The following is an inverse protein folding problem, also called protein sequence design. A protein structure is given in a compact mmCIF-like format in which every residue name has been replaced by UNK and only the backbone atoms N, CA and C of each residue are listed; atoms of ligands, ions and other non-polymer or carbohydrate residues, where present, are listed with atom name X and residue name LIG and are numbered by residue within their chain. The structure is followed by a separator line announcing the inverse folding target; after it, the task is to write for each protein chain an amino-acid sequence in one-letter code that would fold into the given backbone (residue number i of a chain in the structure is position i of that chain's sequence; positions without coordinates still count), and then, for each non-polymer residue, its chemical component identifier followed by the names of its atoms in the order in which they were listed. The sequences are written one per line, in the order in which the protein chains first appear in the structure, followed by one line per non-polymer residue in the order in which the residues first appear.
data_IF_855246967434
#
_entry.id   IF_855246967434
#
_cell.length_a   1.000
_cell.length_b   1.000
_cell.length_c   1.000
_cell.angle_alpha   90.00
_cell.angle_beta   90.00
_cell.angle_gamma   90.00
#
_symmetry.space_group_name_H-M   'P 1'
#
loop_
_entity.id
_entity.type
_entity.pdbx_description
1 polymer ?
#
# COMPACT_ATOMS: atom_id res chain seq x y z
N UNK A 1 -77.24 -55.43 30.88
CA UNK A 1 -78.64 -55.36 30.14
C UNK A 1 -78.14 -54.85 28.70
N UNK A 2 -78.51 -55.11 27.83
CA UNK A 2 -79.36 -54.92 26.49
C UNK A 2 -79.37 -52.97 26.28
N UNK A 3 -79.34 -52.80 24.99
CA UNK A 3 -79.15 -53.14 23.70
C UNK A 3 -78.86 -52.03 22.70
N UNK A 4 -77.95 -52.06 21.97
CA UNK A 4 -78.40 -52.67 20.18
C UNK A 4 -78.88 -51.65 19.43
N UNK A 5 -78.26 -51.42 18.35
CA UNK A 5 -78.84 -51.14 17.01
C UNK A 5 -78.99 -49.50 16.59
N UNK A 6 -78.18 -49.04 15.42
CA UNK A 6 -78.53 -49.64 14.17
C UNK A 6 -77.27 -48.27 13.27
N UNK A 7 -76.94 -49.27 12.37
CA UNK A 7 -76.34 -48.33 11.06
C UNK A 7 -77.22 -47.27 10.76
N UNK A 8 -76.48 -46.27 9.60
CA UNK A 8 -76.96 -45.68 8.53
C UNK A 8 -75.80 -44.69 7.96
N UNK A 9 -75.95 -45.47 6.96
CA UNK A 9 -74.65 -45.37 5.56
C UNK A 9 -75.33 -44.11 5.15
N UNK A 10 -74.35 -43.03 4.89
CA UNK A 10 -74.35 -41.97 3.55
C UNK A 10 -73.46 -41.50 2.61
N UNK A 11 -73.03 -41.86 1.94
CA UNK A 11 -72.51 -41.44 0.84
C UNK A 11 -72.43 -40.34 0.40
N UNK A 12 -71.60 -39.43 0.88
CA UNK A 12 -71.18 -37.97 -0.20
C UNK A 12 -69.70 -37.66 -0.41
N UNK A 13 -70.13 -37.00 -1.85
CA UNK A 13 -68.75 -37.24 -2.76
C UNK A 13 -68.27 -36.30 -2.03
N UNK A 14 -66.92 -36.09 -1.76
CA UNK A 14 -65.91 -35.07 -1.70
C UNK A 14 -65.58 -34.52 -3.08
N UNK A 15 -65.89 -33.36 -3.48
CA UNK A 15 -64.80 -32.46 -4.17
C UNK A 15 -63.16 -32.00 -4.19
N UNK A 16 -62.62 -32.65 -4.63
CA UNK A 16 -61.22 -32.16 -4.06
C UNK A 16 -60.84 -30.81 -4.62
N UNK A 17 -61.39 -29.20 -3.61
CA UNK A 17 -60.80 -28.32 -4.38
C UNK A 17 -59.07 -28.45 -3.70
N UNK A 18 -58.34 -28.70 -4.84
CA UNK A 18 -57.04 -28.38 -4.51
C UNK A 18 -56.59 -26.59 -4.17
N UNK A 19 -56.01 -26.72 -2.72
CA UNK A 19 -55.35 -25.34 -2.20
C UNK A 19 -54.05 -25.31 -2.46
N UNK A 20 -53.80 -24.49 -3.51
CA UNK A 20 -52.26 -23.85 -3.98
C UNK A 20 -51.94 -23.39 -3.17
N UNK A 21 -51.08 -23.38 -1.95
CA UNK A 21 -50.18 -22.73 -1.23
C UNK A 21 -49.25 -21.94 -2.50
N UNK A 22 -49.71 -20.61 -2.51
CA UNK A 22 -48.43 -19.42 -2.87
C UNK A 22 -47.65 -19.00 -2.29
N UNK A 23 -46.88 -19.86 -2.27
CA UNK A 23 -45.47 -19.71 -1.65
C UNK A 23 -44.68 -18.23 -1.82
N UNK A 24 -45.36 -17.08 -1.50
CA UNK A 24 -44.79 -15.65 -1.14
C UNK A 24 -43.39 -15.77 -0.88
N UNK A 25 -42.52 -15.43 -2.13
CA UNK A 25 -41.24 -15.54 -1.79
C UNK A 25 -40.88 -14.23 -1.86
N UNK A 26 -40.75 -13.49 -0.31
CA UNK A 26 -40.36 -12.21 -0.15
C UNK A 26 -39.22 -12.03 -0.91
N UNK A 27 -39.03 -11.25 -1.94
CA UNK A 27 -38.11 -10.38 -2.45
C UNK A 27 -37.47 -9.56 -1.71
N UNK A 28 -35.80 -10.29 -1.35
CA UNK A 28 -34.66 -9.37 -0.36
C UNK A 28 -35.07 -7.90 -1.21
N UNK A 29 -35.46 -6.88 -0.89
CA UNK A 29 -35.00 -5.71 -1.17
C UNK A 29 -33.70 -5.53 -1.06
N UNK A 30 -32.74 -5.78 -2.30
CA UNK A 30 -31.41 -5.61 -2.02
C UNK A 30 -31.35 -3.76 -1.89
N UNK A 31 -31.10 -3.03 -0.27
CA UNK A 31 -30.72 -1.91 -0.56
C UNK A 31 -29.21 -1.51 -1.59
N UNK A 32 -29.48 -0.46 -2.20
CA UNK A 32 -28.33 -0.50 -2.91
C UNK A 32 -27.36 -0.41 -2.04
N UNK A 33 -26.18 -0.87 -2.16
CA UNK A 33 -25.18 -1.22 -0.93
C UNK A 33 -24.11 0.21 -1.56
N UNK A 34 -24.39 1.37 -0.79
CA UNK A 34 -23.10 2.49 -1.40
C UNK A 34 -22.02 1.99 -1.33
N UNK A 35 -20.92 1.20 -1.91
CA UNK A 35 -19.74 0.69 -1.81
C UNK A 35 -19.16 1.69 -2.23
N UNK A 36 -17.94 2.17 -1.32
CA UNK A 36 -16.96 3.03 -1.92
C UNK A 36 -15.39 2.32 -2.28
N UNK A 37 -14.98 2.47 -3.27
CA UNK A 37 -14.22 2.23 -3.79
C UNK A 37 -12.69 3.10 -3.27
N UNK A 38 -11.73 2.84 -2.88
CA UNK A 38 -10.43 3.52 -2.78
C UNK A 38 -9.23 2.94 -3.44
N UNK A 39 -8.62 3.44 -4.45
CA UNK A 39 -7.61 3.49 -5.40
C UNK A 39 -6.03 3.91 -4.34
N UNK A 40 -5.39 2.50 -3.89
CA UNK A 40 -4.02 3.09 -3.02
C UNK A 40 -2.99 2.99 -4.02
N UNK A 41 -2.15 3.48 -4.15
CA UNK A 41 -0.47 3.42 -4.76
C UNK A 41 0.17 3.95 -3.53
N UNK A 42 1.72 2.72 -3.74
CA UNK A 42 2.46 3.07 -2.40
C UNK A 42 3.77 2.93 -2.91
N UNK A 43 4.99 3.46 -2.35
CA UNK A 43 6.41 3.20 -2.23
C UNK A 43 6.96 3.23 -0.59
N UNK A 44 7.79 2.70 -0.36
CA UNK A 44 8.62 2.74 0.95
C UNK A 44 10.06 2.48 0.39
N UNK A 45 10.74 2.88 1.69
CA UNK A 45 12.58 2.63 1.65
C UNK A 45 13.20 2.78 0.01
N UNK A 46 12.99 4.19 -0.38
CA UNK A 46 13.58 5.00 -1.78
C UNK A 46 15.30 5.05 -1.10
N UNK A 47 15.70 5.35 -0.26
CA UNK A 47 17.06 5.77 0.05
C UNK A 47 17.66 6.77 -0.55
N UNK A 48 17.33 7.96 -1.13
CA UNK A 48 17.97 8.61 -1.76
C UNK A 48 18.30 7.63 -3.60
N UNK A 49 17.78 6.35 -3.48
CA UNK A 49 18.16 6.29 -4.97
C UNK A 49 17.36 6.80 -5.61
N UNK A 50 17.46 8.26 -6.32
CA UNK A 50 16.94 9.21 -7.20
C UNK A 50 16.69 8.84 -8.37
N UNK A 51 17.90 8.34 -9.13
CA UNK A 51 17.77 7.57 -10.26
C UNK A 51 17.47 5.97 -10.48
N UNK A 52 17.44 5.82 -11.79
CA UNK A 52 17.01 4.33 -12.03
C UNK A 52 18.89 3.84 -12.17
N UNK A 53 18.58 2.29 -11.77
CA UNK A 53 19.21 1.01 -11.56
C UNK A 53 19.48 0.23 -12.60
N UNK A 54 20.34 -0.56 -12.73
CA UNK A 54 20.59 -1.55 -13.93
C UNK A 54 20.32 -2.86 -13.20
N UNK A 55 19.38 -3.83 -13.58
CA UNK A 55 18.69 -5.05 -13.14
C UNK A 55 18.39 -6.36 -13.99
N UNK A 56 19.29 -7.36 -13.89
CA UNK A 56 18.65 -8.46 -14.45
C UNK A 56 17.80 -8.99 -14.48
N UNK A 57 16.95 -9.00 -15.39
CA UNK A 57 15.26 -9.47 -14.87
C UNK A 57 15.02 -10.79 -16.00
N UNK A 58 14.04 -12.07 -16.14
CA UNK A 58 13.67 -12.71 -17.09
C UNK A 58 12.50 -12.30 -17.85
N UNK A 59 12.95 -11.83 -19.20
CA UNK A 59 11.53 -11.17 -19.83
C UNK A 59 11.58 -11.85 -21.36
N UNK A 60 10.78 -12.15 -21.61
CA UNK A 60 10.14 -13.18 -23.22
C UNK A 60 10.96 -14.41 -22.99
N UNK A 61 11.51 -14.99 -22.15
CA UNK A 61 12.27 -16.49 -21.92
C UNK A 61 13.83 -16.16 -22.00
N UNK A 62 14.39 -14.86 -21.78
CA UNK A 62 15.82 -14.30 -21.77
C UNK A 62 15.82 -13.69 -20.52
N UNK A 63 17.42 -13.94 -19.74
CA UNK A 63 17.57 -12.98 -19.01
C UNK A 63 18.00 -11.58 -19.72
N UNK A 64 17.24 -10.29 -19.50
CA UNK A 64 17.58 -9.21 -19.74
C UNK A 64 17.99 -8.15 -19.29
N UNK A 65 19.43 -7.30 -18.84
CA UNK A 65 19.41 -6.38 -17.82
C UNK A 65 18.67 -5.45 -18.40
N UNK A 66 17.70 -4.36 -17.56
CA UNK A 66 16.85 -3.45 -17.81
C UNK A 66 17.32 -2.06 -16.82
N UNK A 67 16.87 -0.86 -16.91
CA UNK A 67 16.50 0.28 -15.78
C UNK A 67 15.68 -0.41 -15.54
N UNK A 68 15.73 -0.03 -13.98
CA UNK A 68 15.09 -0.19 -12.90
C UNK A 68 14.84 0.90 -11.64
N UNK A 69 13.59 1.10 -11.60
CA UNK A 69 12.97 2.46 -10.62
C UNK A 69 13.31 3.61 -10.95
N UNK A 70 13.80 4.77 -9.85
CA UNK A 70 14.53 5.62 -9.99
C UNK A 70 12.74 6.42 -10.16
N UNK A 71 12.88 8.03 -8.97
CA UNK A 71 11.65 9.03 -8.64
C UNK A 71 10.95 9.47 -9.89
N UNK A 72 11.78 9.45 -11.33
CA UNK A 72 10.89 10.03 -12.29
C UNK A 72 10.12 9.22 -12.60
N UNK A 73 10.57 8.17 -12.89
CA UNK A 73 9.51 7.01 -12.61
C UNK A 73 8.23 6.61 -11.99
N UNK A 74 8.79 6.48 -11.07
CA UNK A 74 7.71 6.41 -9.86
C UNK A 74 6.69 7.64 -10.86
N UNK A 75 7.44 8.86 -10.59
CA UNK A 75 6.70 9.95 -10.62
C UNK A 75 5.64 9.62 -12.05
N UNK A 76 6.13 9.36 -13.07
CA UNK A 76 5.38 8.61 -14.27
C UNK A 76 4.03 7.55 -13.89
N UNK A 77 4.77 6.89 -13.39
CA UNK A 77 3.75 5.66 -12.84
C UNK A 77 2.21 6.28 -11.59
N UNK A 78 3.16 6.91 -11.02
CA UNK A 78 1.76 7.60 -9.88
C UNK A 78 0.80 8.38 -10.77
N UNK A 79 1.30 9.09 -12.01
CA UNK A 79 0.87 10.22 -12.92
C UNK A 79 -0.29 9.44 -13.72
N UNK A 80 0.29 8.40 -14.20
CA UNK A 80 -1.06 7.13 -14.76
C UNK A 80 -1.62 6.67 -13.85
N UNK A 81 -1.26 6.49 -12.28
CA UNK A 81 -2.23 5.60 -11.86
C UNK A 81 -3.39 6.42 -11.30
N UNK A 82 -3.30 7.82 -11.23
CA UNK A 82 -3.98 8.71 -10.88
C UNK A 82 -5.22 9.42 -12.25
N UNK A 83 -4.64 9.46 -13.48
CA UNK A 83 -5.80 9.63 -14.40
C UNK A 83 -6.41 8.29 -14.94
N UNK A 84 -5.94 6.88 -14.87
CA UNK A 84 -6.34 5.66 -14.84
C UNK A 84 -7.49 5.09 -13.71
N UNK A 85 -7.52 6.31 -12.41
CA UNK A 85 -8.07 5.83 -11.30
C UNK A 85 -8.89 6.94 -10.43
N UNK A 86 -10.18 6.54 -9.92
CA UNK A 86 -10.61 7.58 -9.32
C UNK A 86 -10.75 7.51 -7.76
N UNK A 87 -10.77 8.15 -6.88
CA UNK A 87 -10.80 7.98 -5.33
C UNK A 87 -9.13 7.55 -5.01
N UNK A 88 -8.42 8.19 -5.67
CA UNK A 88 -6.99 7.76 -5.56
C UNK A 88 -6.35 8.52 -4.07
N UNK A 89 -4.90 7.65 -3.16
CA UNK A 89 -4.48 7.81 -2.44
C UNK A 89 -3.19 7.48 -2.70
N UNK A 90 -1.89 8.30 -2.50
CA UNK A 90 -0.37 7.90 -2.85
C UNK A 90 -0.05 7.91 -1.45
N UNK A 91 0.63 6.62 -1.06
CA UNK A 91 1.74 6.70 0.26
C UNK A 91 2.91 6.28 0.12
N UNK A 92 3.62 7.15 1.52
CA UNK A 92 4.78 6.91 1.13
C UNK A 92 5.00 6.13 2.89
N UNK A 93 5.86 4.68 2.92
CA UNK A 93 5.72 4.21 4.25
C UNK A 93 7.38 4.21 4.61
N UNK A 94 7.91 5.80 4.79
CA UNK A 94 9.36 6.16 5.14
C UNK A 94 10.35 5.44 4.56
N UNK A 95 11.69 5.65 5.52
CA UNK A 95 13.11 5.83 4.83
C UNK A 95 13.34 6.43 3.77
N UNK A 96 12.80 7.40 3.34
CA UNK A 96 13.10 8.46 1.89
C UNK A 96 14.64 8.71 2.09
N UNK A 97 15.77 8.90 3.86
CA UNK A 97 17.23 9.41 3.52
C UNK A 97 17.96 8.33 3.27
N UNK A 98 18.97 8.92 3.44
CA UNK A 98 20.26 7.58 3.18
C UNK A 98 20.53 6.97 2.37
N UNK A 99 21.40 6.11 1.99
CA UNK A 99 21.53 4.99 0.78
C UNK A 99 22.72 5.79 -0.61
N UNK A 100 22.05 6.78 -1.08
CA UNK A 100 23.30 6.96 -1.94
C UNK A 100 23.73 8.36 -1.96
N UNK A 101 24.51 8.92 -2.74
CA UNK A 101 25.67 9.85 -2.75
C UNK A 101 24.27 11.90 -2.92
N UNK A 102 23.09 11.25 -3.86
CA UNK A 102 22.49 12.43 -3.52
C UNK A 102 22.17 12.37 -1.61
N UNK A 103 22.12 11.68 -1.29
CA UNK A 103 21.88 11.78 0.26
C UNK A 103 23.04 12.91 0.82
N UNK A 104 24.44 12.10 0.49
CA UNK A 104 25.42 12.49 0.81
C UNK A 104 25.85 14.25 0.69
N UNK A 105 25.43 14.16 -0.50
CA UNK A 105 25.90 16.09 -1.15
C UNK A 105 24.91 16.94 -0.85
N UNK A 106 23.08 16.39 -0.77
CA UNK A 106 22.03 17.36 -0.57
C UNK A 106 21.55 17.20 0.75
N UNK A 107 21.73 16.24 1.66
CA UNK A 107 21.67 16.25 2.77
C UNK A 107 19.85 16.15 2.89
N UNK A 108 19.23 14.99 2.05
CA UNK A 108 17.88 15.40 2.00
C UNK A 108 16.75 16.34 0.98
N UNK A 109 17.29 17.09 0.81
CA UNK A 109 17.04 17.93 0.33
C UNK A 109 16.21 17.73 -1.50
N UNK A 110 17.34 16.87 -2.27
CA UNK A 110 16.79 16.55 -3.33
C UNK A 110 15.87 15.30 -3.64
N UNK A 111 16.06 14.62 -2.14
CA UNK A 111 14.68 13.43 -1.90
C UNK A 111 13.65 14.46 -1.43
N UNK A 112 13.48 15.56 -0.80
CA UNK A 112 12.61 16.30 -0.27
C UNK A 112 11.50 16.91 -1.98
N UNK A 113 12.28 17.67 -2.92
CA UNK A 113 11.84 18.46 -3.91
C UNK A 113 11.48 17.45 -4.78
N UNK A 114 12.08 16.38 -4.99
CA UNK A 114 11.41 15.34 -5.82
C UNK A 114 10.09 14.63 -5.35
N UNK A 115 9.99 14.62 -3.89
CA UNK A 115 8.84 13.76 -3.52
C UNK A 115 7.59 14.96 -3.58
N UNK A 116 8.27 16.57 -3.68
CA UNK A 116 7.03 17.43 -3.45
C UNK A 116 6.63 17.13 -4.62
N UNK A 117 7.39 16.87 -6.00
CA UNK A 117 7.21 16.77 -7.58
C UNK A 117 6.07 15.99 -7.73
N UNK A 118 6.30 15.14 -6.87
CA UNK A 118 5.65 13.67 -6.75
C UNK A 118 4.13 13.86 -6.59
N UNK A 119 4.45 14.37 -5.65
CA UNK A 119 2.93 14.96 -4.77
C UNK A 119 2.10 13.36 -4.19
N UNK A 120 2.97 13.01 -2.99
CA UNK A 120 2.74 12.08 -2.05
C UNK A 120 1.14 12.63 -1.22
N UNK A 121 0.45 12.22 -1.01
CA UNK A 121 -0.84 12.12 -0.06
C UNK A 121 -0.43 12.50 1.25
N UNK A 122 0.31 11.19 2.16
CA UNK A 122 1.07 11.37 3.04
C UNK A 122 1.99 10.78 2.92
N UNK A 123 3.15 11.30 3.86
CA UNK A 123 4.73 10.25 4.40
C UNK A 123 4.60 9.77 5.77
N UNK A 124 5.68 8.86 5.77
CA UNK A 124 5.75 8.60 7.87
C UNK A 124 7.15 8.87 7.55
N UNK A 125 7.60 8.87 8.81
CA UNK A 125 8.89 8.91 9.22
C UNK A 125 9.21 7.30 9.31
N UNK A 126 10.34 7.02 8.72
CA UNK A 126 11.24 5.66 8.96
C UNK A 126 12.75 6.17 10.33
N UNK A 127 13.47 4.77 10.49
CA UNK A 127 14.39 4.88 11.39
C UNK A 127 15.45 5.74 10.68
N UNK A 128 15.68 5.94 9.21
CA UNK A 128 16.80 6.62 8.64
C UNK A 128 16.73 8.02 8.74
N UNK A 129 15.12 8.68 8.54
CA UNK A 129 14.98 9.93 8.91
C UNK A 129 15.76 10.52 9.81
N UNK A 130 16.08 9.42 10.89
CA UNK A 130 16.93 10.15 12.35
C UNK A 130 18.73 9.76 12.61
N UNK A 131 18.68 9.74 10.98
CA UNK A 131 20.50 9.01 11.10
C UNK A 131 21.27 10.12 11.61
N UNK A 132 21.39 11.18 10.80
CA UNK A 132 22.14 12.32 10.98
C UNK A 132 21.59 13.35 12.32
N UNK A 133 20.38 12.85 12.94
CA UNK A 133 20.25 13.87 14.30
C UNK A 133 18.78 14.49 13.65
N UNK A 134 18.16 15.18 14.58
CA UNK A 134 17.16 16.24 14.53
C UNK A 134 17.23 17.42 13.69
N UNK A 135 18.57 17.96 13.68
CA UNK A 135 18.88 19.10 12.88
C UNK A 135 18.55 18.82 11.59
N UNK A 136 19.16 17.43 10.68
CA UNK A 136 19.28 17.24 9.65
C UNK A 136 17.62 17.10 9.25
N UNK A 137 16.76 16.58 10.36
CA UNK A 137 15.76 16.10 9.68
C UNK A 137 14.89 16.76 9.53
N UNK A 138 14.95 17.90 10.38
CA UNK A 138 14.27 19.08 10.84
C UNK A 138 14.59 20.14 9.46
N UNK A 139 15.57 19.79 9.05
CA UNK A 139 16.04 20.49 7.69
C UNK A 139 15.13 19.89 6.22
N UNK A 140 15.32 18.82 6.15
CA UNK A 140 14.49 17.76 5.41
C UNK A 140 12.98 18.02 5.21
N UNK A 141 12.57 18.15 6.65
CA UNK A 141 10.88 18.08 6.66
C UNK A 141 10.36 19.97 6.69
N UNK A 142 11.66 21.10 6.38
CA UNK A 142 11.12 22.38 6.26
C UNK A 142 11.07 22.22 4.69
N UNK A 143 11.42 21.51 3.69
CA UNK A 143 11.54 21.78 2.82
C UNK A 143 10.33 20.73 2.25
N UNK A 144 9.97 19.34 2.76
CA UNK A 144 8.77 18.71 2.14
C UNK A 144 7.97 19.55 2.52
N UNK A 145 6.96 19.53 1.13
CA UNK A 145 5.44 20.27 1.75
C UNK A 145 4.14 18.93 1.78
N UNK A 146 4.84 17.63 1.67
CA UNK A 146 3.92 16.57 1.82
C UNK A 146 3.56 16.52 3.34
N UNK A 147 1.84 16.14 3.77
CA UNK A 147 1.55 15.87 5.07
C UNK A 147 2.67 15.02 6.18
N UNK A 148 2.69 14.62 7.23
CA UNK A 148 4.21 13.90 7.66
C UNK A 148 2.88 13.31 8.80
N UNK A 149 3.22 11.82 9.31
CA UNK A 149 2.53 11.61 10.00
C UNK A 149 3.48 10.70 10.81
N UNK A 150 3.57 10.44 12.12
CA UNK A 150 3.98 9.72 13.13
C UNK A 150 3.59 9.76 14.26
N UNK A 151 2.91 9.10 14.81
CA UNK A 151 2.05 9.08 15.37
C UNK A 151 2.66 8.46 17.09
N UNK A 152 3.58 7.43 17.27
CA UNK A 152 4.57 6.71 18.25
C UNK A 152 6.00 7.66 18.72
N UNK A 153 6.09 8.49 17.69
CA UNK A 153 7.40 9.37 17.72
C UNK A 153 7.16 10.85 18.10
N UNK A 154 7.40 11.26 19.52
CA UNK A 154 6.95 12.02 20.58
C UNK A 154 7.80 13.14 20.88
N UNK A 155 8.11 14.13 19.48
CA UNK A 155 8.97 15.64 20.09
C UNK A 155 8.46 16.13 21.87
N UNK A 156 9.54 16.28 22.50
CA UNK A 156 9.22 16.79 23.67
C UNK A 156 9.04 18.21 23.47
N UNK A 157 8.00 19.00 24.42
CA UNK A 157 7.90 20.41 24.05
C UNK A 157 8.77 20.81 24.18
N UNK A 158 9.74 22.03 23.29
CA UNK A 158 10.65 22.78 22.72
C UNK A 158 11.65 21.98 21.99
N UNK A 159 11.02 21.32 21.31
CA UNK A 159 11.93 20.30 20.62
C UNK A 159 12.00 21.17 19.21
N UNK A 160 13.11 21.17 18.48
CA UNK A 160 13.34 21.64 17.17
C UNK A 160 12.59 21.28 16.30
N UNK A 161 11.77 19.67 16.33
CA UNK A 161 10.83 18.85 15.85
C UNK A 161 9.41 19.06 16.15
N UNK A 162 9.23 19.90 17.47
CA UNK A 162 7.87 20.09 17.86
C UNK A 162 6.72 20.98 16.99
N UNK A 163 5.80 20.06 16.44
CA UNK A 163 4.70 20.21 15.46
C UNK A 163 4.93 19.87 14.31
N UNK A 164 6.01 19.44 13.55
CA UNK A 164 6.62 18.44 12.39
C UNK A 164 5.81 17.93 11.60
N UNK A 165 5.26 17.12 12.09
CA UNK A 165 4.56 16.28 12.24
C UNK A 165 3.19 15.81 12.92
N UNK A 166 1.99 15.05 12.59
CA UNK A 166 0.64 14.79 13.06
C UNK A 166 1.10 13.55 13.49
N UNK A 167 0.19 12.83 14.77
CA UNK A 167 -0.32 11.23 14.79
C UNK A 167 -0.80 10.87 13.46
N UNK A 168 -1.83 11.48 13.22
CA UNK A 168 -2.09 11.51 11.90
C UNK A 168 -3.53 12.15 11.43
N UNK A 169 -3.94 12.28 10.32
CA UNK A 169 -4.45 13.22 9.54
C UNK A 169 -6.22 11.88 8.75
N UNK A 170 -7.31 13.01 8.69
CA UNK A 170 -8.26 12.57 7.96
C UNK A 170 -8.46 13.34 6.49
N UNK A 171 -8.44 12.45 5.79
CA UNK A 171 -8.51 12.90 4.82
C UNK A 171 -9.66 12.36 3.54
N UNK A 172 -10.29 13.58 3.11
CA UNK A 172 -11.22 13.44 2.46
C UNK A 172 -11.08 12.63 1.22
N UNK A 173 -11.59 11.97 0.27
CA UNK A 173 -11.60 11.20 -1.03
C UNK A 173 -12.60 10.60 -1.59
N UNK A 174 -13.34 10.91 -2.37
CA UNK A 174 -14.89 10.71 -3.06
C UNK A 174 -15.76 10.53 -2.25
N UNK A 175 -15.90 11.69 -1.21
CA UNK A 175 -16.82 12.07 -0.35
C UNK A 175 -16.41 11.50 1.25
N UNK A 176 -15.36 10.59 1.33
CA UNK A 176 -15.57 9.24 2.29
C UNK A 176 -13.91 10.12 3.02
N UNK A 177 -14.33 10.17 4.57
CA UNK A 177 -13.39 10.25 5.30
C UNK A 177 -12.34 9.19 5.54
N UNK A 178 -11.02 8.98 5.12
CA UNK A 178 -9.96 8.24 5.14
C UNK A 178 -9.31 8.53 6.95
N UNK A 179 -9.03 8.11 7.73
CA UNK A 179 -8.50 8.00 9.06
C UNK A 179 -6.80 7.86 8.25
N UNK A 180 -5.86 8.25 8.68
CA UNK A 180 -4.21 7.56 8.02
C UNK A 180 -3.55 8.22 8.71
N UNK A 181 -2.90 6.80 10.21
CA UNK A 181 -2.14 6.80 10.99
C UNK A 181 -0.43 6.69 10.42
N UNK A 182 0.63 7.45 11.30
CA UNK A 182 2.00 7.13 10.89
C UNK A 182 2.52 6.37 12.33
N UNK A 183 3.12 5.56 11.52
CA UNK A 183 3.91 4.99 13.09
C UNK A 183 5.59 4.27 12.30
N UNK A 184 6.61 4.51 13.18
CA UNK A 184 7.79 3.83 13.11
C UNK A 184 8.60 2.98 13.71
N UNK A 185 9.09 2.46 13.84
CA UNK A 185 10.16 1.40 14.25
C UNK A 185 10.79 1.97 15.74
N UNK A 186 10.40 1.50 16.49
CA UNK A 186 10.85 1.80 17.74
C UNK A 186 12.30 1.74 17.83
N UNK A 187 12.63 0.46 18.27
CA UNK A 187 13.96 -0.06 18.17
C UNK A 187 14.89 -0.14 17.45
N UNK A 188 15.17 0.22 16.08
CA UNK A 188 15.73 0.49 15.34
C UNK A 188 16.31 1.84 15.08
N UNK A 189 15.16 2.64 15.18
CA UNK A 189 15.63 4.11 15.57
C UNK A 189 16.27 4.38 16.68
N UNK A 190 16.11 3.94 18.08
CA UNK A 190 16.91 4.00 19.05
C UNK A 190 18.23 3.50 18.80
N UNK A 191 18.32 2.25 18.49
CA UNK A 191 19.26 1.39 18.92
C UNK A 191 20.44 1.77 17.58
N UNK A 192 20.19 2.06 16.31
CA UNK A 192 20.62 2.27 14.62
C UNK A 192 20.59 3.47 14.41
N UNK A 193 19.99 4.25 14.82
CA UNK A 193 19.69 6.00 14.19
C UNK A 193 19.91 7.07 15.19
N UNK A 194 19.86 7.97 15.20
CA UNK A 194 20.65 8.99 16.13
C UNK A 194 19.69 10.16 16.51
N UNK A 195 18.66 9.72 17.19
CA UNK A 195 17.16 10.67 17.33
C UNK A 195 17.72 11.42 18.54
N UNK A 196 17.26 12.62 18.90
CA UNK A 196 17.85 13.06 20.23
C UNK A 196 17.15 13.02 21.29
N UNK A 197 17.87 12.87 22.27
CA UNK A 197 17.49 12.40 23.74
C UNK A 197 15.48 13.09 23.95
N UNK A 198 15.09 14.18 23.07
CA UNK A 198 14.03 15.10 23.42
C UNK A 198 12.67 14.33 22.09
N UNK A 199 13.46 13.28 21.88
CA UNK A 199 12.15 12.59 20.97
C UNK A 199 11.94 11.34 22.04
N UNK A 200 10.54 10.88 22.22
CA UNK A 200 9.94 10.00 22.78
C UNK A 200 9.56 8.59 21.92
N UNK A 201 9.93 7.67 22.23
CA UNK A 201 9.48 6.60 20.70
C UNK A 201 8.34 5.63 21.96
N UNK A 202 6.89 5.47 21.53
CA UNK A 202 5.87 4.82 22.01
C UNK A 202 5.63 3.13 21.56
N UNK A 203 5.12 2.38 21.90
CA UNK A 203 4.63 1.11 21.56
C UNK A 203 4.13 1.08 20.37
N UNK A 204 4.36 0.52 19.55
CA UNK A 204 3.42 0.64 17.97
C UNK A 204 1.99 0.26 18.45
N UNK A 205 1.66 -1.13 18.91
CA UNK A 205 0.47 -1.51 18.55
C UNK A 205 -0.57 -0.73 19.88
N UNK A 206 0.26 -0.30 21.51
CA UNK A 206 -1.01 0.48 21.55
C UNK A 206 -1.00 2.25 21.19
N UNK A 207 0.30 1.91 20.54
CA UNK A 207 -0.44 3.67 19.73
C UNK A 207 -1.26 3.65 18.57
N UNK A 208 -0.90 2.42 18.28
CA UNK A 208 -1.73 1.91 16.90
C UNK A 208 -3.89 2.16 17.08
N UNK A 209 -3.95 1.04 18.66
CA UNK A 209 -4.72 0.97 19.20
C UNK A 209 -5.25 2.54 20.08
N UNK A 210 -4.83 3.20 20.43
CA UNK A 210 -5.10 4.16 20.95
C UNK A 210 -6.14 5.42 19.52
N UNK A 211 -5.17 5.50 18.44
CA UNK A 211 -5.56 6.76 17.74
C UNK A 211 -6.77 6.13 16.68
N UNK A 212 -6.88 4.33 16.24
CA UNK A 212 -8.18 3.74 15.62
C UNK A 212 -9.08 3.90 16.55
N UNK A 213 -8.97 4.28 18.10
CA UNK A 213 -10.07 4.14 19.31
C UNK A 213 -10.51 5.68 18.66
N UNK A 214 -9.65 6.60 18.56
CA UNK A 214 -9.61 7.63 18.68
C UNK A 214 -10.51 8.64 17.98
N UNK A 215 -10.09 7.81 15.99
CA UNK A 215 -10.67 7.95 14.72
C UNK A 215 -12.14 7.39 14.89
N UNK A 216 -12.12 6.32 14.88
CA UNK A 216 -13.48 5.33 15.29
C UNK A 216 -14.28 6.83 16.23
N UNK A 217 -14.09 7.02 17.51
CA UNK A 217 -14.57 7.83 17.85
C UNK A 217 -15.16 9.44 17.74
N UNK A 218 -14.48 9.50 16.38
CA UNK A 218 -14.76 10.61 14.89
C UNK A 218 -15.92 10.42 14.01
N UNK A 219 -16.38 8.94 14.51
CA UNK A 219 -17.06 8.19 13.13
C UNK A 219 -16.15 8.37 11.69
N UNK A 220 -15.21 7.85 11.93
CA UNK A 220 -13.94 7.58 10.74
C UNK A 220 -14.12 6.12 11.19
N UNK A 221 -14.56 4.84 9.74
CA UNK A 221 -14.56 3.96 10.03
C UNK A 221 -13.66 3.50 8.50
N UNK A 222 -13.39 3.87 8.25
CA UNK A 222 -12.18 3.56 7.12
C UNK A 222 -10.58 4.30 7.31
N UNK A 223 -9.94 2.94 8.19
CA UNK A 223 -8.16 3.71 8.74
C UNK A 223 -6.97 2.66 8.18
N UNK A 224 -6.26 3.50 7.52
CA UNK A 224 -5.10 3.11 7.00
C UNK A 224 -3.75 3.53 7.57
N UNK A 225 -3.11 2.49 8.05
CA UNK A 225 -1.47 2.72 8.80
C UNK A 225 -0.89 2.83 7.28
N UNK A 226 0.12 3.97 7.66
CA UNK A 226 0.93 4.09 6.77
C UNK A 226 2.69 3.66 8.09
N UNK A 227 3.06 3.03 8.02
CA UNK A 227 4.12 2.12 8.86
C UNK A 227 5.57 1.49 8.52
N UNK A 228 6.25 2.45 9.20
CA UNK A 228 7.47 2.07 9.00
C UNK A 228 7.88 1.38 10.08
N UNK A 229 7.07 0.11 10.84
CA UNK A 229 7.62 -0.81 11.83
C UNK A 229 8.18 -2.17 11.75
N UNK A 230 8.34 -2.48 10.14
CA UNK A 230 8.66 -3.47 9.71
C UNK A 230 7.06 -5.08 9.63
N UNK A 231 7.62 -5.69 8.46
CA UNK A 231 6.36 -6.49 7.95
C UNK A 231 6.00 -7.23 9.04
N UNK A 232 6.83 -7.91 9.82
CA UNK A 232 6.33 -8.26 11.35
C UNK A 232 5.68 -8.18 12.08
N UNK A 233 6.22 -6.66 12.62
CA UNK A 233 5.34 -5.60 13.39
C UNK A 233 3.92 -5.25 13.03
N UNK A 234 3.76 -5.09 12.09
CA UNK A 234 2.59 -4.82 10.86
C UNK A 234 1.70 -6.05 11.11
N UNK A 235 1.70 -6.99 10.92
CA UNK A 235 1.42 -8.57 10.88
C UNK A 235 0.24 -8.59 12.09
N UNK A 236 1.10 -8.09 13.35
CA UNK A 236 0.95 -8.14 14.48
C UNK A 236 -0.08 -7.21 15.38
N UNK A 237 0.40 -5.65 14.53
CA UNK A 237 -0.48 -4.94 14.19
C UNK A 237 -2.11 -5.47 14.18
N UNK A 238 -2.41 -5.81 12.62
CA UNK A 238 -3.42 -6.01 11.64
C UNK A 238 -3.89 -7.17 12.64
N UNK A 239 -3.05 -8.24 13.34
CA UNK A 239 -3.86 -9.30 14.08
C UNK A 239 -4.57 -8.87 15.93
N UNK A 240 -3.66 -7.82 15.96
CA UNK A 240 -4.02 -7.16 17.63
C UNK A 240 -4.99 -6.15 17.68
N UNK A 241 -5.30 -5.23 16.54
CA UNK A 241 -5.64 -4.09 16.71
C UNK A 241 -6.85 -4.10 16.06
N UNK A 242 -8.44 -3.84 16.66
CA UNK A 242 -9.53 -3.86 15.74
C UNK A 242 -9.84 -2.06 14.94
N UNK A 243 -10.32 -2.19 13.88
CA UNK A 243 -10.81 -0.89 13.27
C UNK A 243 -9.52 -0.26 12.10
N UNK A 244 -8.43 -1.64 12.00
CA UNK A 244 -7.84 -1.29 11.27
C UNK A 244 -8.25 -2.09 9.73
N UNK A 245 -7.70 -1.31 8.47
CA UNK A 245 -8.57 -2.14 7.00
C UNK A 245 -6.92 -2.40 6.19
N UNK A 246 -6.00 -1.50 6.44
CA UNK A 246 -5.09 -1.63 5.97
C UNK A 246 -3.64 -1.26 6.24
N UNK A 247 -2.77 -1.39 6.25
CA UNK A 247 -0.85 -0.93 6.74
C UNK A 247 -0.64 -1.50 5.63
N UNK A 248 0.21 0.09 5.23
CA UNK A 248 1.14 0.38 4.57
C UNK A 248 2.34 0.07 4.80
N UNK A 249 3.39 -0.73 4.63
CA UNK A 249 4.91 -1.28 5.12
C UNK A 249 5.55 -0.92 4.59
N UNK A 250 7.00 -0.58 5.62
CA UNK A 250 8.02 -0.25 5.50
C UNK A 250 9.15 -0.89 5.91
N UNK A 251 10.72 -0.71 6.10
CA UNK A 251 11.67 -1.15 6.93
C UNK A 251 12.52 -2.44 6.71
N UNK A 252 11.18 -3.49 6.44
CA UNK A 252 12.00 -5.07 5.91
C UNK A 252 12.31 -5.11 4.61
N UNK A 253 12.43 -4.01 3.34
CA UNK A 253 12.69 -4.12 2.47
C UNK A 253 12.02 -5.81 1.44
N UNK A 254 10.46 -6.05 1.57
CA UNK A 254 10.27 -7.14 1.26
C UNK A 254 9.79 -6.97 -0.28
N UNK A 255 10.18 -8.13 -0.98
CA UNK A 255 9.43 -7.72 -2.11
C UNK A 255 8.05 -8.96 -1.69
N UNK A 256 6.99 -9.11 -1.85
CA UNK A 256 6.11 -9.39 -1.28
C UNK A 256 5.32 -9.96 -2.86
N UNK A 257 4.90 -11.21 -3.23
CA UNK A 257 3.69 -11.85 -3.67
C UNK A 257 4.58 -12.88 -5.10
N UNK A 258 4.61 -14.18 -5.14
CA UNK A 258 5.02 -15.07 -5.61
C UNK A 258 5.30 -15.23 -7.34
N UNK A 259 3.98 -13.66 -7.83
CA UNK A 259 3.96 -13.33 -8.90
C UNK A 259 5.37 -12.69 -9.58
N UNK A 260 5.96 -12.37 -8.89
CA UNK A 260 7.35 -11.51 -9.22
C UNK A 260 8.44 -13.12 -9.72
N UNK A 261 8.53 -14.10 -8.91
CA UNK A 261 9.16 -15.35 -9.79
C UNK A 261 9.30 -15.53 -11.18
N UNK A 262 8.17 -14.69 -12.38
CA UNK A 262 8.31 -14.98 -13.23
C UNK A 262 9.40 -14.01 -13.94
N UNK A 263 9.87 -12.78 -13.35
CA UNK A 263 10.46 -11.98 -13.51
C UNK A 263 12.29 -12.55 -13.43
N UNK A 264 12.10 -13.44 -12.46
CA UNK A 264 13.57 -14.14 -11.76
C UNK A 264 13.85 -13.34 -10.43
N UNK A 265 12.97 -12.66 -10.05
CA UNK A 265 12.93 -12.03 -8.41
C UNK A 265 12.49 -13.43 -7.92
N UNK A 266 13.05 -12.97 -6.80
CA UNK A 266 12.64 -14.04 -5.64
C UNK A 266 11.87 -13.39 -4.50
N UNK A 267 10.76 -13.22 -4.08
CA UNK A 267 10.15 -12.92 -3.32
C UNK A 267 10.14 -13.38 -1.76
N UNK A 268 10.45 -12.65 -0.88
CA UNK A 268 10.32 -13.01 0.93
C UNK A 268 9.25 -13.48 1.20
N UNK A 269 8.03 -13.08 0.73
CA UNK A 269 6.91 -13.73 1.31
C UNK A 269 6.53 -13.82 -0.20
N UNK A 270 5.26 -14.98 -0.11
CA UNK A 270 4.20 -15.18 -1.27
C UNK A 270 2.84 -14.42 -1.72
N UNK A 271 2.58 -13.45 -0.70
CA UNK A 271 1.54 -13.03 -0.79
C UNK A 271 1.52 -11.70 -0.80
N UNK A 272 0.96 -10.44 -1.72
CA UNK A 272 0.77 -9.32 -1.75
C UNK A 272 -0.92 -9.03 -2.43
N UNK A 273 -1.56 -8.32 -1.30
CA UNK A 273 -0.75 -7.97 0.16
C UNK A 273 -0.96 -9.55 0.85
N UNK A 274 -0.49 -9.56 2.15
CA UNK A 274 -0.84 -10.78 3.13
C UNK A 274 -1.77 -10.28 3.71
N UNK A 275 -3.07 -11.11 3.93
CA UNK A 275 -3.99 -10.44 4.59
C UNK A 275 -4.29 -11.55 6.12
N UNK A 276 -4.66 -10.92 7.17
CA UNK A 276 -5.09 -11.46 8.21
C UNK A 276 -6.05 -10.71 8.99
N UNK A 277 -6.77 -11.26 10.17
CA UNK A 277 -8.20 -11.20 10.73
C UNK A 277 -7.73 -10.03 12.00
N UNK A 278 -8.63 -9.44 12.45
CA UNK A 278 -8.58 -8.42 13.53
C UNK A 278 -8.79 -8.89 14.36
N UNK A 279 -8.67 -8.79 15.90
CA UNK A 279 -9.64 -9.64 17.22
C UNK A 279 -11.30 -9.73 16.92
N UNK A 280 -11.91 -8.69 16.10
CA UNK A 280 -13.56 -8.94 15.68
C UNK A 280 -13.47 -10.04 14.38
N UNK A 281 -12.51 -10.43 14.03
CA UNK A 281 -13.06 -11.53 12.85
C UNK A 281 -12.62 -10.27 11.05
N UNK A 282 -12.59 -9.02 11.47
CA UNK A 282 -12.89 -8.22 10.04
C UNK A 282 -11.02 -8.67 9.66
N UNK A 283 -11.28 -8.39 7.87
CA UNK A 283 -9.96 -8.40 7.81
C UNK A 283 -9.41 -7.27 7.76
N UNK A 284 -7.78 -7.32 7.50
CA UNK A 284 -6.66 -6.05 7.53
C UNK A 284 -5.56 -7.00 6.17
N UNK A 285 -5.43 -5.93 5.50
CA UNK A 285 -4.53 -6.30 4.59
C UNK A 285 -2.94 -5.73 4.79
N UNK A 286 -1.84 -6.13 4.66
CA UNK A 286 -0.43 -5.38 5.18
C UNK A 286 0.21 -5.64 2.72
N UNK A 287 0.63 -4.37 2.88
CA UNK A 287 1.28 -4.28 1.56
C UNK A 287 2.72 -3.79 1.76
N UNK A 288 4.02 -3.81 1.68
CA UNK A 288 5.13 -3.31 1.30
C UNK A 288 5.24 -3.64 -0.17
N UNK A 289 6.46 -2.56 -0.67
CA UNK A 289 6.91 -2.52 -2.10
C UNK A 289 8.12 -2.43 -2.41
N UNK A 290 8.68 -3.41 -1.83
CA UNK A 290 10.29 -3.74 -2.17
C UNK A 290 10.86 -2.80 -1.42
N UNK A 291 11.87 -2.01 -2.22
CA UNK A 291 12.75 -1.06 -1.79
C UNK A 291 13.25 -0.33 -3.21
N UNK A 292 14.14 0.89 -2.87
CA UNK A 292 15.08 1.67 -3.80
C UNK A 292 13.78 2.42 -5.35
N UNK A 293 13.03 2.46 -4.81
CA UNK A 293 11.74 2.65 -5.92
C UNK A 293 11.32 1.85 -6.95
N UNK A 294 11.87 0.45 -6.72
CA UNK A 294 12.11 -0.55 -8.02
C UNK A 294 10.28 -0.95 -8.21
N UNK A 295 9.08 -1.29 -7.26
CA UNK A 295 7.89 -1.51 -6.95
C UNK A 295 7.26 -0.22 -6.86
N UNK A 296 5.83 -0.08 -7.64
CA UNK A 296 5.28 0.52 -7.42
C UNK A 296 3.57 -0.13 -6.72
N UNK A 297 3.46 -0.30 -5.52
CA UNK A 297 2.16 -1.31 -4.99
C UNK A 297 1.08 -0.17 -5.47
N UNK A 298 0.46 -1.14 -5.90
CA UNK A 298 -1.12 -0.57 -6.00
C UNK A 298 -1.85 -1.75 -5.94
N UNK A 299 -3.40 -1.24 -5.36
CA UNK A 299 -4.50 -1.99 -4.78
C UNK A 299 -5.48 -1.47 -4.93
N UNK A 300 -6.75 -1.93 -5.62
CA UNK A 300 -8.01 -1.41 -5.54
C UNK A 300 -9.03 -2.12 -4.43
N UNK A 301 -9.30 -1.37 -3.16
CA UNK A 301 -10.41 -2.00 -2.13
C UNK A 301 -11.94 -1.39 -1.95
N UNK A 302 -12.38 -2.27 -2.05
CA UNK A 302 -14.26 -2.13 -2.25
C UNK A 302 -14.43 -2.15 -0.68
N UNK A 303 -15.05 -0.98 -0.33
CA UNK A 303 -15.65 -0.87 1.39
C UNK A 303 -17.04 -1.17 1.41
N UNK A 304 -17.40 -1.84 2.10
CA UNK A 304 -18.73 -1.51 2.65
C UNK A 304 -19.44 -0.52 3.54
N UNK A 305 -20.75 -0.24 4.01
CA UNK A 305 -20.82 0.94 4.40
C UNK A 305 -20.61 0.92 5.93
N UNK A 306 -19.86 -0.08 6.56
CA UNK A 306 -19.29 -0.20 7.78
C UNK A 306 -18.09 -0.09 7.71
N UNK A 307 -17.26 0.06 6.79
CA UNK A 307 -16.36 0.60 6.72
C UNK A 307 -15.31 -0.67 6.23
N UNK A 308 -15.59 -1.57 6.25
CA UNK A 308 -14.97 -3.10 6.23
C UNK A 308 -14.35 -3.65 5.03
N UNK A 309 -13.43 -3.95 4.30
CA UNK A 309 -12.69 -4.20 3.06
C UNK A 309 -13.47 -5.66 2.20
N UNK A 310 -14.48 -5.12 1.58
CA UNK A 310 -14.81 -6.88 1.23
C UNK A 310 -14.57 -7.31 0.17
N UNK A 311 -13.89 -6.78 -0.94
CA UNK A 311 -12.82 -6.99 -2.02
C UNK A 311 -11.84 -6.39 -2.13
N UNK A 312 -10.55 -6.85 -2.43
CA UNK A 312 -9.18 -6.11 -2.58
C UNK A 312 -8.99 -6.94 -3.72
N UNK A 313 -8.35 -6.34 -4.70
CA UNK A 313 -7.79 -6.52 -5.93
C UNK A 313 -5.99 -5.44 -6.13
N UNK A 314 -5.31 -6.62 -6.01
CA UNK A 314 -3.66 -5.99 -5.71
C UNK A 314 -3.47 -5.88 -7.52
N UNK A 315 -2.57 -4.95 -7.48
CA UNK A 315 -1.80 -5.00 -9.05
C UNK A 315 -0.40 -4.06 -8.60
N UNK A 316 0.21 -5.03 -8.06
CA UNK A 316 1.95 -4.34 -8.09
C UNK A 316 2.66 -4.30 -8.99
N UNK A 317 3.47 -3.43 -9.57
CA UNK A 317 4.55 -3.30 -11.09
C UNK A 317 5.82 -2.89 -10.48
N UNK A 318 6.57 -3.66 -10.72
CA UNK A 318 8.40 -3.53 -11.09
C UNK A 318 8.12 -2.66 -12.13
N UNK A 319 8.71 -1.62 -11.99
CA UNK A 319 8.87 -0.35 -12.91
C UNK A 319 10.20 -0.47 -13.50
N UNK A 320 9.73 -0.41 -14.83
CA UNK A 320 11.20 -0.69 -16.20
C UNK A 320 11.18 0.35 -16.60
N UNK A 321 12.56 0.91 -17.35
CA UNK A 321 12.70 1.61 -18.33
C UNK A 321 12.22 0.86 -19.54
N UNK A 322 11.87 1.75 -21.00
CA UNK A 322 11.86 1.13 -22.11
C UNK A 322 12.36 1.41 -23.00
N UNK A 323 13.90 2.19 -23.04
CA UNK A 323 14.67 2.42 -23.92
C UNK A 323 16.43 1.49 -23.85
N UNK A 324 16.23 0.74 -22.58
CA UNK A 324 17.70 0.03 -22.35
C UNK A 324 17.12 -1.32 -21.99
N UNK A 325 17.69 -2.37 -22.51
CA UNK A 325 17.74 -3.74 -22.98
C UNK A 325 18.88 -4.24 -23.30
N UNK A 326 19.54 -5.07 -22.32
CA UNK A 326 20.42 -5.69 -22.45
C UNK A 326 20.92 -6.98 -22.28
N UNK A 327 21.78 -8.13 -22.72
CA UNK A 327 21.73 -9.11 -22.58
C UNK A 327 23.61 -9.51 -22.58
N UNK A 328 23.28 -10.85 -22.09
CA UNK A 328 25.00 -11.39 -22.66
C UNK A 328 25.00 -11.96 -23.77
N UNK A 329 25.84 -11.85 -24.47
CA UNK A 329 26.09 -12.59 -26.04
C UNK A 329 27.27 -14.06 -25.54
N UNK A 330 27.19 -14.86 -26.31
CA UNK A 330 27.63 -16.03 -26.34
C UNK A 330 29.71 -15.61 -25.72
N UNK A 331 30.27 -15.05 -25.51
CA UNK A 331 31.21 -14.48 -25.12
C UNK A 331 31.05 -13.68 -23.83
N UNK A 332 30.23 -13.95 -23.25
CA UNK A 332 29.55 -12.96 -22.09
C UNK A 332 29.74 -11.64 -21.85
N UNK A 333 29.94 -10.72 -22.92
CA UNK A 333 29.66 -9.33 -23.14
C UNK A 333 28.48 -9.01 -23.20
N UNK A 334 28.48 -7.88 -22.81
CA UNK A 334 26.68 -7.12 -22.69
C UNK A 334 26.82 -6.43 -24.27
N UNK A 335 25.66 -6.69 -24.48
CA UNK A 335 25.48 -5.89 -25.63
C UNK A 335 24.01 -5.83 -25.94
N UNK A 336 23.66 -4.67 -26.28
CA UNK A 336 22.41 -3.88 -26.41
C UNK A 336 21.41 -4.64 -27.42
N UNK A 337 20.10 -5.35 -26.89
CA UNK A 337 18.87 -5.61 -27.76
C UNK A 337 18.59 -4.84 -29.42
N UNK A 338 18.98 -4.94 -30.58
CA UNK A 338 18.18 -4.50 -31.30
C UNK A 338 16.77 -4.08 -31.12
N UNK A 339 16.20 -3.58 -32.08
CA UNK A 339 14.93 -2.35 -32.65
C UNK A 339 13.48 -3.77 -31.80
N UNK A 340 14.01 -4.99 -32.84
CA UNK A 340 12.36 -5.90 -33.06
C UNK A 340 12.77 -6.87 -31.74
N UNK A 341 14.30 -7.08 -31.03
CA UNK A 341 13.63 -8.11 -30.22
C UNK A 341 13.58 -7.04 -28.66
N UNK A 342 13.77 -5.70 -28.58
CA UNK A 342 13.17 -5.00 -28.08
C UNK A 342 11.83 -5.01 -27.84
N UNK A 343 11.48 -4.60 -29.31
CA UNK A 343 9.74 -4.68 -29.41
C UNK A 343 9.37 -5.96 -28.76
N UNK A 344 9.57 -7.12 -29.17
CA UNK A 344 9.19 -8.23 -28.48
C UNK A 344 9.11 -8.44 -27.16
N UNK A 345 10.14 -7.94 -26.63
CA UNK A 345 9.87 -8.27 -24.88
C UNK A 345 8.84 -6.81 -24.47
N UNK A 346 8.84 -5.69 -25.33
CA UNK A 346 7.96 -4.99 -24.53
C UNK A 346 6.86 -5.15 -24.85
N UNK A 347 6.19 -5.93 -26.11
CA UNK A 347 4.94 -6.85 -26.33
C UNK A 347 4.81 -7.73 -25.36
N UNK A 348 5.66 -8.11 -25.30
CA UNK A 348 5.56 -10.02 -23.90
C UNK A 348 4.81 -8.82 -22.89
N UNK A 349 5.59 -8.02 -22.23
CA UNK A 349 4.89 -7.55 -20.83
C UNK A 349 4.01 -6.69 -21.10
N UNK A 350 3.42 -6.06 -22.11
CA UNK A 350 2.15 -4.53 -22.08
C UNK A 350 1.39 -5.43 -21.76
N UNK A 351 0.65 -6.14 -21.61
CA UNK A 351 -0.41 -6.46 -20.59
C UNK A 351 -0.21 -7.16 -19.52
N UNK A 352 0.99 -7.41 -18.94
CA UNK A 352 1.38 -7.94 -17.60
C UNK A 352 0.59 -7.03 -16.47
N UNK A 353 0.50 -7.43 -15.20
CA UNK A 353 0.00 -6.63 -14.36
C UNK A 353 1.14 -6.30 -13.15
N UNK A 354 1.65 -6.68 -13.09
CA UNK A 354 2.83 -6.77 -11.87
C UNK A 354 4.41 -6.44 -12.86
N UNK A 355 4.33 -6.03 -13.97
CA UNK A 355 5.35 -5.08 -14.52
C UNK A 355 5.01 -4.07 -14.97
N UNK A 356 5.76 -2.95 -15.47
CA UNK A 356 5.53 -1.95 -16.48
C UNK A 356 6.60 -0.93 -16.62
N UNK A 357 6.86 -1.14 -18.39
CA UNK A 357 7.23 -0.39 -18.86
C UNK A 357 6.93 0.90 -18.93
N UNK A 358 8.00 1.98 -18.14
CA UNK A 358 7.50 3.59 -18.05
C UNK A 358 8.49 4.46 -18.48
N UNK A 359 8.44 5.91 -18.95
CA UNK A 359 9.24 6.20 -19.33
C UNK A 359 9.84 7.04 -18.20
N UNK A 360 10.30 8.30 -17.92
CA UNK A 360 10.93 8.92 -16.70
C UNK A 360 10.05 9.89 -17.38
N UNK A 361 9.57 10.84 -16.41
CA UNK A 361 9.01 11.89 -16.14
C UNK A 361 9.95 13.03 -16.46
N UNK A 362 9.65 13.63 -17.90
CA UNK A 362 11.35 14.53 -18.28
C UNK A 362 10.79 15.76 -16.97
N UNK A 363 10.39 16.03 -16.66
CA UNK A 363 10.48 17.40 -15.66
C UNK A 363 11.32 16.85 -14.47
N UNK A 364 11.06 15.60 -13.75
CA UNK A 364 11.80 15.45 -12.81
C UNK A 364 12.92 14.40 -13.80
N UNK A 365 12.96 13.90 -14.53
CA UNK A 365 14.09 13.70 -14.94
C UNK A 365 15.44 14.78 -15.01
N UNK A 366 14.85 16.04 -15.58
CA UNK A 366 15.77 17.60 -15.57
C UNK A 366 16.26 17.74 -13.94
N UNK A 367 15.32 17.67 -12.66
CA UNK A 367 15.61 17.74 -11.58
C UNK A 367 16.95 17.20 -10.99
N UNK A 368 17.53 15.92 -11.79
CA UNK A 368 18.57 14.76 -11.47
C UNK A 368 19.73 15.46 -12.49
N UNK A 369 20.04 16.42 -13.63
CA UNK A 369 21.10 16.90 -14.33
C UNK A 369 21.03 18.20 -13.72
#
# INVERSE_FOLDING_TARGET
MKKLMLLGLAVSLFSTAGLEAKTVQKAKKQSPSTSFELNVAHINDHHSHLEEEKMPLKLNGKTVTVHIGGLPRVAQAIKNFRQGNKNTLVLHAGDALTGTLYYTLFEGKADAELMNAINFDVFTLGNHEFDDGNKLLKSFLDVLKIPVVSANVVPDKGSILEGKWKPYMIKNVGGQNIGIIGLDVVKKTKESSSPGDDIKFLDEVETARKYVNELQGKGINKIIIVSHSGYEKNVEIGEKVDGVDLIISGDTHYLLGKEFEQFGLVPEKEDYPKKVNSPNGNPVYIAEAWNYSYLLGQMKAKFDKNGVITELIPTPKVLIGDDFFEVKNAEGKAVQLDAKEKNAILNSIKNNKNIAAIKNDPALAKLLE
#
